data_IF_971425363476
#
_entry.id   IF_971425363476
#
_cell.length_a   1.000
_cell.length_b   1.000
_cell.length_c   1.000
_cell.angle_alpha   90.00
_cell.angle_beta   90.00
_cell.angle_gamma   90.00
#
_symmetry.space_group_name_H-M   'P 1'
#
loop_
_entity.id
_entity.type
_entity.pdbx_description
1 polymer ?
#
# COMPACT_ATOMS: atom_id res chain seq x y z
N UNK A 1 63.66 -39.19 -4.03
CA UNK A 1 62.63 -39.27 -5.08
C UNK A 1 62.05 -38.25 -3.96
N UNK A 2 61.45 -37.03 -4.71
CA UNK A 2 60.63 -36.57 -4.03
C UNK A 2 59.43 -36.40 -4.77
N UNK A 3 58.23 -36.45 -3.82
CA UNK A 3 56.83 -36.33 -4.67
C UNK A 3 56.22 -35.67 -3.34
N UNK A 4 55.57 -34.62 -4.11
CA UNK A 4 54.10 -34.21 -3.74
C UNK A 4 53.60 -33.82 -2.37
N UNK A 5 53.03 -32.77 -1.68
CA UNK A 5 51.48 -32.23 -2.10
C UNK A 5 51.59 -31.40 -1.78
N UNK A 6 50.96 -30.36 -2.71
CA UNK A 6 50.48 -29.12 -3.20
C UNK A 6 48.38 -29.52 -2.80
N UNK A 7 48.04 -29.06 -1.23
CA UNK A 7 46.94 -29.18 -1.46
C UNK A 7 46.23 -28.97 -0.52
N UNK A 8 45.48 -27.77 0.03
CA UNK A 8 44.48 -27.85 0.63
C UNK A 8 43.84 -26.00 0.51
N UNK A 9 43.13 -25.67 -0.36
CA UNK A 9 42.50 -24.16 -0.32
C UNK A 9 40.70 -24.82 0.43
N UNK A 10 41.02 -24.14 1.96
CA UNK A 10 39.80 -24.20 2.92
C UNK A 10 38.73 -23.05 2.14
N UNK A 11 37.74 -24.14 1.51
CA UNK A 11 36.66 -23.28 1.30
C UNK A 11 36.24 -22.78 2.28
N UNK A 12 36.18 -20.94 2.06
CA UNK A 12 35.32 -20.25 2.96
C UNK A 12 33.41 -20.75 2.81
N UNK A 13 33.37 -21.43 3.01
CA UNK A 13 31.70 -21.53 3.28
C UNK A 13 31.03 -20.38 3.61
N UNK A 14 30.81 -19.05 3.27
CA UNK A 14 30.38 -18.23 3.64
C UNK A 14 28.74 -18.45 3.63
N UNK A 15 28.56 -19.00 5.20
CA UNK A 15 26.87 -18.66 5.68
C UNK A 15 26.24 -17.60 5.25
N UNK A 16 26.16 -17.04 4.07
CA UNK A 16 24.84 -16.54 4.01
C UNK A 16 23.52 -17.39 4.25
N UNK A 17 22.90 -16.73 5.54
CA UNK A 17 21.77 -16.63 6.38
C UNK A 17 21.43 -16.62 5.15
N UNK A 18 20.32 -17.34 4.69
CA UNK A 18 18.91 -16.96 3.89
C UNK A 18 18.17 -16.31 4.82
N UNK A 19 18.45 -15.16 5.26
CA UNK A 19 17.36 -14.07 5.48
C UNK A 19 16.12 -14.12 4.09
N UNK A 20 15.10 -14.62 5.09
CA UNK A 20 13.46 -14.27 3.76
C UNK A 20 13.35 -13.00 3.76
N UNK A 21 13.86 -12.52 2.35
CA UNK A 21 14.45 -11.70 1.67
C UNK A 21 12.65 -11.13 2.27
N UNK A 22 12.43 -10.05 2.55
CA UNK A 22 11.66 -9.41 2.50
C UNK A 22 10.50 -8.94 1.36
N UNK A 23 9.39 -9.03 0.92
CA UNK A 23 8.74 -8.85 -0.20
C UNK A 23 8.79 -7.32 -0.38
N UNK A 24 9.62 -7.07 -1.67
CA UNK A 24 9.52 -5.61 -1.84
C UNK A 24 8.87 -4.87 -1.67
N UNK A 25 7.34 -5.36 -2.17
CA UNK A 25 6.63 -5.40 -3.19
C UNK A 25 5.32 -5.98 -2.29
N UNK A 26 4.00 -5.29 -2.46
CA UNK A 26 2.80 -6.18 -1.60
C UNK A 26 1.36 -5.34 -2.75
N UNK A 27 1.10 -6.41 -3.30
CA UNK A 27 -0.14 -6.31 -3.75
C UNK A 27 -1.31 -5.65 -3.17
N UNK A 28 -1.85 -4.73 -4.03
CA UNK A 28 -3.42 -4.07 -3.35
C UNK A 28 -4.54 -4.55 -4.50
N UNK A 29 -5.42 -5.04 -4.29
CA UNK A 29 -6.35 -5.56 -5.31
C UNK A 29 -7.91 -4.91 -5.04
N UNK A 30 -8.34 -4.63 -5.97
CA UNK A 30 -10.30 -4.40 -5.51
C UNK A 30 -10.08 -2.58 -4.93
N UNK A 31 -9.02 -2.11 -5.15
CA UNK A 31 -8.69 -0.64 -4.79
C UNK A 31 -9.74 0.41 -5.56
N UNK A 32 -10.47 1.32 -5.17
CA UNK A 32 -11.49 1.93 -5.01
C UNK A 32 -11.52 3.15 -4.18
N UNK A 33 -11.77 4.37 -4.73
CA UNK A 33 -12.32 5.63 -4.05
C UNK A 33 -13.00 6.76 -4.40
N UNK A 34 -14.27 6.86 -3.92
CA UNK A 34 -15.11 7.38 -4.68
C UNK A 34 -15.92 8.13 -3.49
N UNK A 35 -16.25 9.74 -3.93
CA UNK A 35 -17.20 10.48 -3.25
C UNK A 35 -18.63 9.93 -3.39
N UNK A 36 -19.42 9.56 -2.41
CA UNK A 36 -21.12 9.70 -2.28
C UNK A 36 -21.93 10.56 -1.81
N UNK A 37 -22.69 11.43 -3.09
CA UNK A 37 -23.03 12.94 -2.72
C UNK A 37 -24.29 12.98 -1.24
N UNK A 38 -24.21 13.32 -0.22
CA UNK A 38 -24.87 13.81 0.35
C UNK A 38 -25.08 15.17 0.36
N UNK A 39 -25.90 15.92 -0.53
CA UNK A 39 -26.28 16.79 -0.30
C UNK A 39 -25.30 17.83 -0.54
N UNK A 40 -24.13 18.82 0.46
CA UNK A 40 -22.98 19.87 -0.23
C UNK A 40 -21.60 18.93 0.17
N UNK A 41 -21.98 17.91 1.19
CA UNK A 41 -21.23 17.35 0.93
C UNK A 41 -20.76 15.80 0.68
N UNK A 42 -19.76 15.23 0.75
CA UNK A 42 -19.29 13.88 0.17
C UNK A 42 -19.04 12.90 1.08
N UNK A 43 -19.81 12.02 1.26
CA UNK A 43 -19.23 10.62 2.00
C UNK A 43 -17.86 9.66 1.00
N UNK A 44 -17.08 9.97 1.48
CA UNK A 44 -15.90 9.33 0.71
C UNK A 44 -15.85 7.63 1.64
N UNK A 45 -15.26 7.17 0.63
CA UNK A 45 -15.79 5.61 0.72
C UNK A 45 -14.32 5.01 -0.11
N UNK A 46 -13.41 4.63 0.57
CA UNK A 46 -12.04 3.97 -0.10
C UNK A 46 -12.31 2.26 0.29
N UNK A 47 -11.95 1.66 -0.84
CA UNK A 47 -11.90 0.15 -0.49
C UNK A 47 -11.05 -0.69 -1.15
N UNK A 48 -10.55 -1.56 -0.46
CA UNK A 48 -8.98 -2.69 -1.36
C UNK A 48 -9.09 -3.63 -0.48
N UNK A 49 -8.50 -4.84 -0.90
CA UNK A 49 -8.19 -6.18 -0.60
C UNK A 49 -6.35 -5.97 -0.38
N UNK A 50 -6.61 -6.79 0.73
CA UNK A 50 -4.48 -7.25 0.91
C UNK A 50 -4.44 -8.68 1.05
N UNK A 51 -3.85 -9.36 0.45
CA UNK A 51 -3.43 -10.89 0.50
C UNK A 51 -1.79 -10.97 1.02
N UNK A 52 -1.40 -11.40 2.21
CA UNK A 52 -0.45 -11.17 2.45
C UNK A 52 0.01 -12.80 2.34
N UNK A 53 -0.84 -13.87 2.34
CA UNK A 53 -0.37 -15.19 2.45
C UNK A 53 -1.63 -15.83 1.57
N UNK A 54 -0.79 -16.47 0.55
CA UNK A 54 -2.37 -16.86 -0.16
C UNK A 54 -2.84 -18.37 0.39
N UNK A 55 -2.64 -19.01 1.53
CA UNK A 55 -2.89 -19.76 2.53
C UNK A 55 -3.93 -19.07 3.69
N UNK A 56 -4.02 -17.55 3.42
CA UNK A 56 -5.18 -17.23 4.36
C UNK A 56 -5.68 -16.47 3.83
N UNK A 57 -6.74 -16.12 4.25
CA UNK A 57 -8.52 -14.55 3.96
C UNK A 57 -7.74 -13.50 3.29
N UNK A 58 -7.97 -13.24 2.21
CA UNK A 58 -7.84 -11.63 2.04
C UNK A 58 -7.99 -10.97 2.94
N UNK A 59 -7.66 -9.90 3.36
CA UNK A 59 -8.18 -8.61 4.79
C UNK A 59 -8.63 -7.80 3.55
N UNK A 60 -9.99 -7.01 4.46
CA UNK A 60 -11.11 -5.95 3.74
C UNK A 60 -10.36 -5.00 4.35
N UNK A 61 -9.97 -3.72 3.44
CA UNK A 61 -9.34 -2.57 4.43
C UNK A 61 -10.61 -1.21 3.73
N UNK A 62 -11.13 -0.49 4.78
CA UNK A 62 -12.20 0.41 4.36
C UNK A 62 -12.18 1.64 4.86
N UNK A 63 -12.45 2.39 4.81
CA UNK A 63 -12.81 3.77 5.48
C UNK A 63 -13.98 4.19 4.79
N UNK A 64 -14.84 5.37 5.79
CA UNK A 64 -16.20 6.23 5.42
C UNK A 64 -15.36 7.78 5.62
N UNK A 65 -15.10 8.27 5.34
CA UNK A 65 -14.93 9.36 5.88
C UNK A 65 -15.51 11.00 5.54
N UNK A 66 -16.14 11.78 6.15
CA UNK A 66 -16.92 12.73 5.74
C UNK A 66 -16.26 14.31 5.23
N UNK A 67 -16.18 14.29 3.82
CA UNK A 67 -15.47 15.98 3.52
C UNK A 67 -16.23 16.70 2.44
N UNK A 68 -15.44 17.72 1.72
CA UNK A 68 -15.59 18.57 1.08
C UNK A 68 -16.11 17.60 -0.53
N UNK A 69 -16.07 18.36 -1.65
CA UNK A 69 -15.49 17.51 -2.79
C UNK A 69 -14.82 16.73 -3.22
N UNK A 70 -13.83 16.92 -2.70
CA UNK A 70 -12.52 15.97 -2.45
C UNK A 70 -11.95 15.32 -2.31
N UNK A 71 -11.58 13.94 -2.57
CA UNK A 71 -11.06 12.53 -1.86
C UNK A 71 -10.14 13.02 -0.73
N UNK A 72 -10.76 13.02 0.34
CA UNK A 72 -9.64 13.23 1.58
C UNK A 72 -8.65 12.63 2.06
N UNK A 73 -7.51 12.89 3.11
CA UNK A 73 -6.48 11.93 3.81
C UNK A 73 -7.92 11.23 4.62
N UNK A 74 -7.06 10.08 5.07
CA UNK A 74 -7.24 9.30 5.51
C UNK A 74 -5.53 8.88 6.50
N UNK A 75 -5.88 9.28 7.79
CA UNK A 75 -4.33 9.00 8.15
C UNK A 75 -4.10 7.49 9.04
N UNK A 76 -4.94 7.47 9.56
CA UNK A 76 -5.01 5.89 10.36
C UNK A 76 -6.50 4.91 10.21
N UNK A 77 -6.62 4.54 8.81
CA UNK A 77 -7.67 3.84 8.24
C UNK A 77 -6.87 2.33 8.77
N UNK A 78 -7.66 1.02 8.89
CA UNK A 78 -7.69 -0.19 9.35
C UNK A 78 -8.47 -1.22 8.64
N UNK A 79 -8.28 -2.39 8.75
CA UNK A 79 -8.73 -3.73 8.14
C UNK A 79 -9.73 -4.21 9.17
N UNK A 80 -10.97 -4.25 8.39
CA UNK A 80 -12.27 -4.83 9.79
C UNK A 80 -11.73 -6.16 10.36
N UNK A 81 -11.49 -7.05 8.89
CA UNK A 81 -11.39 -8.96 9.58
C UNK A 81 -9.68 -8.62 9.75
N UNK A 82 -8.89 -7.32 9.84
CA UNK A 82 -7.38 -7.91 10.21
C UNK A 82 -6.91 -6.38 10.44
N UNK A 83 -6.65 -6.23 11.95
CA UNK A 83 -6.52 -4.99 12.58
C UNK A 83 -4.73 -4.90 12.59
N UNK A 84 -4.48 -5.84 12.06
CA UNK A 84 -3.28 -5.50 12.23
C UNK A 84 -2.43 -4.71 10.93
N UNK A 85 -3.14 -4.58 10.00
CA UNK A 85 -2.89 -3.48 9.09
C UNK A 85 -3.41 -2.33 9.51
N UNK A 86 -2.26 -0.78 8.99
CA UNK A 86 -3.16 0.25 9.34
C UNK A 86 -2.52 0.64 7.88
N UNK A 87 -3.19 1.86 7.49
CA UNK A 87 -3.22 2.61 5.66
C UNK A 87 -3.79 3.57 6.15
N UNK A 88 -2.70 4.69 5.38
CA UNK A 88 -3.01 6.07 4.71
C UNK A 88 -3.13 6.34 3.59
N UNK A 89 -4.20 7.44 3.36
CA UNK A 89 -4.42 8.59 1.89
C UNK A 89 -4.16 9.84 2.57
N UNK A 90 -3.21 9.95 1.30
CA UNK A 90 -2.93 11.73 1.61
C UNK A 90 -3.20 12.32 0.19
N UNK A 91 -4.04 12.95 -0.03
CA UNK A 91 -4.11 14.14 -1.24
C UNK A 91 -2.47 14.88 -1.99
N UNK A 92 -2.15 14.53 -3.23
CA UNK A 92 -0.97 15.28 -3.38
C UNK A 92 -1.00 16.70 -4.03
N UNK A 93 -0.36 17.83 -3.96
CA UNK A 93 -0.32 18.98 -4.56
C UNK A 93 -0.83 18.72 -6.12
N UNK A 94 -0.42 18.09 -6.22
CA UNK A 94 -0.93 17.92 -8.10
C UNK A 94 -2.44 17.22 -8.74
N UNK A 95 -3.01 16.82 -7.36
CA UNK A 95 -4.47 15.71 -7.66
C UNK A 95 -4.27 14.79 -7.62
N UNK A 96 -3.61 14.09 -7.40
CA UNK A 96 -3.19 12.70 -6.69
C UNK A 96 -3.14 11.93 -5.42
N UNK A 97 -3.22 11.14 -5.11
CA UNK A 97 -3.20 10.45 -3.76
C UNK A 97 -1.85 9.58 -3.82
N UNK A 98 -1.58 9.44 -2.03
CA UNK A 98 -0.43 8.84 -1.86
C UNK A 98 -0.73 8.05 -1.02
N UNK A 99 -0.65 6.50 -1.68
CA UNK A 99 -1.09 5.70 -0.38
C UNK A 99 0.07 4.95 0.19
N UNK A 100 -0.52 4.65 1.65
CA UNK A 100 0.74 3.66 2.33
C UNK A 100 -0.26 3.07 3.33
N UNK A 101 0.69 1.57 3.22
CA UNK A 101 0.14 0.38 4.01
C UNK A 101 1.08 0.10 5.10
N UNK A 102 1.08 -0.29 6.62
CA UNK A 102 1.93 -0.73 7.27
C UNK A 102 1.48 -1.56 8.62
N UNK A 103 2.38 -2.63 8.91
CA UNK A 103 2.15 -3.22 9.80
C UNK A 103 3.20 -3.51 10.97
N UNK A 104 2.98 -3.83 12.07
CA UNK A 104 4.58 -4.42 12.75
C UNK A 104 4.98 -5.49 12.35
N UNK A 105 6.55 -5.21 12.14
CA UNK A 105 7.40 -6.11 11.72
C UNK A 105 8.01 -7.46 13.17
N UNK A 106 8.40 -6.31 14.51
CA UNK A 106 8.73 -6.53 15.53
C UNK A 106 7.88 -5.37 15.96
N UNK A 107 8.17 -5.84 17.92
CA UNK A 107 8.34 -5.17 18.73
C UNK A 107 8.69 -3.32 18.40
N UNK A 108 9.55 -3.04 17.50
CA UNK A 108 10.11 -2.19 17.77
C UNK A 108 9.87 -1.32 16.04
N UNK A 109 9.41 -2.08 15.22
CA UNK A 109 9.62 -1.87 13.85
C UNK A 109 8.15 -1.71 12.74
N UNK A 110 7.72 -1.03 12.39
CA UNK A 110 6.87 -1.54 11.25
C UNK A 110 7.61 -2.08 9.68
N UNK A 111 6.69 -2.09 9.05
CA UNK A 111 7.18 -2.46 7.81
C UNK A 111 5.65 -1.65 6.57
N UNK A 112 6.74 -0.70 5.69
CA UNK A 112 5.29 -0.20 5.47
C UNK A 112 5.89 -0.05 3.87
N UNK A 113 4.45 -0.16 2.83
CA UNK A 113 4.72 0.14 1.63
C UNK A 113 3.96 1.09 1.14
N UNK A 114 4.31 1.65 -0.28
CA UNK A 114 3.74 2.80 -0.57
C UNK A 114 3.72 2.81 -1.93
N UNK A 115 2.42 3.22 -2.47
CA UNK A 115 2.35 3.38 -3.93
C UNK A 115 1.68 5.39 -4.20
N UNK A 116 1.97 5.39 -5.11
CA UNK A 116 1.38 7.20 -5.97
C UNK A 116 0.73 6.71 -6.60
N UNK A 117 -0.76 7.39 -7.03
CA UNK A 117 -1.87 7.22 -7.82
C UNK A 117 -2.08 8.42 -8.37
N UNK A 118 -0.94 8.83 -9.66
CA UNK A 118 -0.92 10.14 -10.77
C UNK A 118 -2.74 10.41 -10.20
N UNK A 119 -2.77 12.01 -10.53
CA UNK A 119 -3.76 13.03 -10.79
C UNK A 119 -5.06 12.53 -12.21
N UNK A 120 -4.13 11.89 -13.39
CA UNK A 120 -4.72 11.55 -14.20
C UNK A 120 -5.75 10.30 -13.98
N UNK A 121 -5.20 9.63 -12.94
CA UNK A 121 -6.58 8.15 -12.08
C UNK A 121 -7.19 9.05 -11.54
N UNK A 122 -7.96 10.43 -11.17
CA UNK A 122 -8.44 10.90 -10.44
C UNK A 122 -9.58 11.84 -11.34
N UNK A 123 -10.86 11.54 -11.68
CA UNK A 123 -11.59 12.29 -12.26
C UNK A 123 -12.52 12.65 -11.17
N UNK A 124 -13.35 13.65 -11.44
CA UNK A 124 -14.08 14.97 -11.57
C UNK A 124 -15.05 15.56 -11.79
N UNK A 125 -16.53 14.57 -11.29
CA UNK A 125 -17.24 14.60 -12.12
C UNK A 125 -18.26 16.16 -11.48
N UNK A 126 -19.09 16.99 -12.29
CA UNK A 126 -19.55 18.27 -12.02
C UNK A 126 -20.97 18.12 -11.91
N UNK A 127 -21.83 17.89 -10.70
CA UNK A 127 -23.58 17.54 -10.95
C UNK A 127 -24.10 19.04 -10.48
N UNK A 128 -23.97 19.96 -10.77
CA UNK A 128 -24.35 21.50 -10.44
C UNK A 128 -23.49 22.12 -9.68
N UNK A 129 -23.77 22.15 -8.44
CA UNK A 129 -22.77 22.92 -7.79
C UNK A 129 -22.18 22.35 -6.56
N UNK A 130 -21.94 20.62 -7.39
CA UNK A 130 -21.04 19.82 -6.35
C UNK A 130 -19.62 19.13 -7.14
N UNK A 131 -18.59 19.13 -7.10
CA UNK A 131 -17.77 18.61 -7.47
C UNK A 131 -17.34 16.85 -7.17
N UNK A 132 -17.44 16.72 -7.66
CA UNK A 132 -17.03 14.78 -7.08
C UNK A 132 -15.97 14.48 -7.55
N UNK A 133 -15.04 13.46 -6.64
CA UNK A 133 -13.79 12.61 -7.01
C UNK A 133 -13.78 11.41 -7.03
N UNK A 134 -13.58 11.13 -7.93
CA UNK A 134 -13.73 9.42 -7.90
C UNK A 134 -12.19 8.72 -8.96
N UNK A 135 -12.08 8.13 -7.86
CA UNK A 135 -10.67 7.13 -8.41
C UNK A 135 -11.08 6.07 -9.54
N UNK A 136 -10.43 6.42 -10.85
CA UNK A 136 -10.61 5.71 -12.12
C UNK A 136 -9.76 5.20 -12.73
N UNK A 137 -8.55 4.57 -12.08
CA UNK A 137 -7.20 3.88 -12.60
C UNK A 137 -7.60 2.05 -12.11
N UNK A 138 -6.84 1.58 -12.47
CA UNK A 138 -6.40 0.27 -11.88
C UNK A 138 -6.53 -0.39 -10.79
N UNK A 139 -8.07 -1.14 -10.89
CA UNK A 139 -8.38 -1.94 -9.37
C UNK A 139 -6.88 -2.82 -8.49
N UNK A 140 -5.89 -2.96 -9.36
CA UNK A 140 -5.12 -3.88 -9.05
C UNK A 140 -3.51 -2.43 -8.46
N UNK A 141 -3.41 -2.60 -7.57
CA UNK A 141 -1.68 -1.76 -7.32
C UNK A 141 -0.89 -2.46 -6.46
N UNK A 142 0.25 -2.25 -7.42
CA UNK A 142 1.25 -2.62 -6.46
C UNK A 142 1.73 -1.56 -5.89
N UNK A 143 2.26 -1.99 -4.22
CA UNK A 143 2.79 -0.91 -3.63
C UNK A 143 4.06 -1.22 -3.00
N UNK A 144 5.19 -0.43 -2.91
CA UNK A 144 6.75 -1.01 -2.58
C UNK A 144 7.48 -0.28 -1.53
N UNK A 145 8.50 -0.68 -0.78
CA UNK A 145 8.57 -0.34 0.18
C UNK A 145 9.59 1.01 -0.37
N UNK A 146 10.05 1.03 -1.66
CA UNK A 146 11.39 1.70 -2.26
C UNK A 146 10.48 2.85 -2.54
N UNK A 147 8.91 3.14 -2.86
CA UNK A 147 8.15 4.46 -2.94
C UNK A 147 7.66 5.29 -2.01
N UNK A 148 8.15 4.94 -0.92
CA UNK A 148 7.72 5.14 0.39
C UNK A 148 8.37 6.71 0.73
N UNK A 149 7.90 7.63 0.88
CA UNK A 149 8.45 9.08 0.82
C UNK A 149 10.16 8.99 1.96
N UNK A 150 11.12 9.44 2.07
CA UNK A 150 12.28 9.46 2.80
C UNK A 150 12.03 10.28 4.26
#
# INVERSE_FOLDING_TARGET
MQFSIILALAASASAATLQRRQAQTYPIADFSADCIPHSNYCSHSYNFTVNSDPSLSPSHCSAFVQGPDQLPAVEEGTCSDNVGYTWSIEPTSDGGLDFAIWYAFNARSNITYCASIPASQITTETDGTANTQHYTGPKNLTASISECPA
#
